data_IF_321368210283
#
_entry.id   IF_321368210283
#
_cell.length_a   1.000
_cell.length_b   1.000
_cell.length_c   1.000
_cell.angle_alpha   90.00
_cell.angle_beta   90.00
_cell.angle_gamma   90.00
#
_symmetry.space_group_name_H-M   'P 1'
#
loop_
_entity.id
_entity.type
_entity.pdbx_description
1 polymer ?
#
# COMPACT_ATOMS: atom_id res chain seq x y z
N UNK A 1 2.94 9.64 7.45
CA UNK A 1 2.03 10.35 6.81
C UNK A 1 1.56 11.35 7.53
N UNK A 2 1.15 12.58 7.44
CA UNK A 2 0.36 13.94 8.08
C UNK A 2 -1.21 13.95 7.61
N UNK A 3 -1.90 14.13 8.39
CA UNK A 3 -3.29 14.70 7.99
C UNK A 3 -3.29 15.53 6.85
N UNK A 4 -2.24 16.78 6.54
CA UNK A 4 -1.96 17.70 5.34
C UNK A 4 -2.32 16.86 3.56
N UNK A 5 -1.06 15.18 4.03
CA UNK A 5 -1.65 14.29 3.28
C UNK A 5 -2.48 14.37 2.65
N UNK A 6 -4.09 14.00 3.17
CA UNK A 6 -5.26 13.65 3.13
C UNK A 6 -6.17 14.87 3.01
N UNK A 7 -6.69 14.53 1.66
CA UNK A 7 -7.65 15.67 0.88
C UNK A 7 -9.32 14.67 1.02
N UNK A 8 -10.19 15.49 1.00
CA UNK A 8 -11.57 14.75 0.87
C UNK A 8 -11.74 13.47 0.23
N UNK A 9 -11.33 13.23 -0.96
CA UNK A 9 -11.47 12.54 -1.99
C UNK A 9 -10.06 10.90 -2.26
N UNK A 10 -8.81 11.99 -1.06
CA UNK A 10 -7.49 10.81 -1.85
C UNK A 10 -6.29 11.01 -0.73
N UNK A 11 -5.97 10.17 -0.39
CA UNK A 11 -4.18 10.45 0.03
C UNK A 11 -3.43 10.82 -0.77
N UNK A 12 -2.27 11.68 -0.80
CA UNK A 12 -1.62 11.82 -2.00
C UNK A 12 -0.13 12.40 -1.17
N UNK A 13 0.98 11.74 -1.27
CA UNK A 13 1.91 11.53 -0.75
C UNK A 13 3.51 11.18 -1.70
N UNK A 14 4.64 11.67 -1.31
CA UNK A 14 5.98 11.42 -2.00
C UNK A 14 6.54 10.39 -1.34
N UNK A 15 6.91 9.33 -2.02
CA UNK A 15 7.63 8.04 -1.76
C UNK A 15 9.36 8.87 -1.43
N UNK A 16 9.32 8.49 -0.04
CA UNK A 16 10.60 9.12 0.38
C UNK A 16 11.85 8.17 -0.12
N UNK A 17 12.10 6.89 -0.69
CA UNK A 17 13.15 6.13 -1.16
C UNK A 17 13.07 6.41 -2.30
N UNK A 18 12.64 7.55 -3.04
CA UNK A 18 12.74 8.17 -4.53
C UNK A 18 13.01 9.25 -4.51
N UNK A 19 13.46 9.79 -3.72
CA UNK A 19 13.60 11.92 -3.17
C UNK A 19 15.11 11.60 -3.58
N UNK A 20 15.99 10.34 -3.17
CA UNK A 20 17.82 10.35 -3.18
C UNK A 20 18.47 9.95 -4.58
N UNK A 21 17.26 9.22 -5.45
CA UNK A 21 18.11 8.19 -6.34
C UNK A 21 17.83 8.45 -7.85
N UNK A 22 17.55 9.84 -8.12
CA UNK A 22 17.28 10.21 -9.54
C UNK A 22 17.13 11.47 -10.28
N UNK A 23 17.71 12.00 -11.55
CA UNK A 23 17.26 13.71 -11.69
C UNK A 23 16.15 13.73 -12.17
N UNK A 24 15.36 12.77 -12.07
CA UNK A 24 13.45 13.63 -12.20
C UNK A 24 12.74 13.61 -10.73
N UNK A 25 11.76 14.27 -11.21
CA UNK A 25 10.90 14.78 -9.93
C UNK A 25 9.85 13.44 -9.41
N UNK A 26 10.18 12.85 -8.33
CA UNK A 26 9.37 12.37 -7.56
C UNK A 26 7.94 12.51 -7.97
N UNK A 27 7.13 11.39 -8.35
CA UNK A 27 5.46 11.48 -8.92
C UNK A 27 5.19 10.97 -7.73
N UNK A 28 3.84 11.68 -7.04
CA UNK A 28 3.37 11.54 -6.18
C UNK A 28 2.01 10.34 -6.04
N UNK A 29 2.29 9.43 -5.13
CA UNK A 29 1.37 8.31 -4.97
C UNK A 29 -0.21 8.85 -4.05
N UNK A 30 -1.28 8.38 -5.54
CA UNK A 30 -2.44 8.75 -4.97
C UNK A 30 -3.22 7.71 -4.80
N UNK A 31 -3.83 7.48 -3.67
CA UNK A 31 -4.40 6.49 -3.33
C UNK A 31 -5.94 7.00 -2.89
N UNK A 32 -7.11 6.61 -3.16
CA UNK A 32 -8.39 7.20 -3.44
C UNK A 32 -9.39 6.90 -1.60
N UNK A 33 -9.82 7.74 -1.47
CA UNK A 33 -9.67 7.90 0.08
C UNK A 33 -11.28 7.07 0.31
N UNK A 34 -11.29 5.55 -0.06
CA UNK A 34 -12.42 4.75 0.39
C UNK A 34 -12.95 5.05 1.89
N UNK A 35 -14.06 4.76 1.85
CA UNK A 35 -14.97 4.27 3.39
C UNK A 35 -14.25 3.41 4.62
N UNK A 36 -14.04 2.31 4.11
CA UNK A 36 -12.96 1.77 4.67
C UNK A 36 -11.63 2.40 5.24
N UNK A 37 -11.05 3.27 4.30
CA UNK A 37 -9.78 3.57 4.97
C UNK A 37 -10.47 5.00 5.70
N UNK A 38 -11.33 5.71 5.46
CA UNK A 38 -11.81 6.98 6.36
C UNK A 38 -12.11 5.91 8.23
N UNK A 39 -13.33 5.03 8.00
CA UNK A 39 -13.25 4.21 9.43
C UNK A 39 -12.04 3.78 9.91
N UNK A 40 -11.16 3.65 9.09
CA UNK A 40 -9.76 3.33 9.70
C UNK A 40 -9.27 4.26 10.55
N UNK A 41 -9.27 5.49 9.41
CA UNK A 41 -8.45 6.62 10.12
C UNK A 41 -9.18 7.40 11.59
N UNK A 42 -10.56 7.01 11.27
CA UNK A 42 -11.38 7.84 12.66
C UNK A 42 -11.48 6.73 13.49
N UNK A 43 -10.99 5.41 13.90
CA UNK A 43 -11.16 5.01 15.03
C UNK A 43 -9.81 4.76 15.71
N UNK A 44 -8.29 4.65 15.09
CA UNK A 44 -7.23 4.51 15.46
C UNK A 44 -6.50 6.32 14.53
N UNK A 45 -6.85 6.97 14.62
CA UNK A 45 -6.28 7.68 14.20
C UNK A 45 -6.35 9.02 15.21
N UNK A 46 -4.75 9.83 14.71
CA UNK A 46 -4.74 10.95 16.30
C UNK A 46 -5.56 11.90 16.49
N UNK A 47 -5.75 12.43 17.50
CA UNK A 47 -6.71 13.69 17.73
C UNK A 47 -6.04 14.65 18.33
N UNK A 48 -5.66 15.61 18.04
CA UNK A 48 -7.32 16.69 17.25
C UNK A 48 -6.43 16.49 16.01
N UNK A 49 -7.86 16.57 14.65
CA UNK A 49 -7.58 16.12 13.13
C UNK A 49 -6.78 17.73 12.28
N UNK A 50 -5.56 17.90 13.03
CA UNK A 50 -4.18 19.59 12.66
C UNK A 50 -3.70 18.67 11.83
N UNK A 51 -3.50 19.57 10.69
CA UNK A 51 -2.63 19.30 9.07
C UNK A 51 -1.18 19.06 9.26
N UNK A 52 -0.69 19.17 10.58
CA UNK A 52 0.69 18.46 11.02
C UNK A 52 1.24 17.33 11.75
N UNK A 53 -0.23 17.25 12.15
CA UNK A 53 0.37 15.88 12.90
C UNK A 53 -0.10 14.40 12.27
N UNK A 54 0.32 14.01 12.98
CA UNK A 54 0.55 12.23 12.28
C UNK A 54 -0.81 11.50 12.61
N UNK A 55 -1.06 10.87 10.85
CA UNK A 55 -2.35 10.42 11.18
C UNK A 55 -2.46 9.25 12.02
N UNK A 56 -1.52 8.74 12.54
CA UNK A 56 -1.62 7.59 13.42
C UNK A 56 -0.35 7.64 14.73
N UNK A 57 -0.71 7.37 15.73
CA UNK A 57 0.07 7.93 16.77
C UNK A 57 1.09 7.01 16.94
N UNK A 58 2.12 6.96 16.23
CA UNK A 58 3.31 6.33 16.40
C UNK A 58 4.38 7.03 16.23
N UNK A 59 4.59 8.28 15.82
CA UNK A 59 5.19 9.49 15.63
C UNK A 59 5.37 10.66 16.46
N UNK A 60 5.61 11.10 17.33
CA UNK A 60 5.63 12.69 17.41
C UNK A 60 6.85 13.21 16.97
N UNK A 61 6.33 14.62 17.23
CA UNK A 61 7.11 16.11 17.04
C UNK A 61 8.48 16.43 17.80
N UNK A 62 8.23 15.80 18.72
CA UNK A 62 9.51 15.69 19.52
C UNK A 62 10.72 14.75 18.84
N UNK A 63 10.46 13.98 18.37
CA UNK A 63 11.43 12.63 17.95
C UNK A 63 12.86 13.03 16.96
N UNK A 64 13.52 13.14 17.36
CA UNK A 64 14.69 13.36 16.53
C UNK A 64 14.85 11.93 15.21
N UNK A 65 15.55 12.46 14.14
CA UNK A 65 15.37 11.55 13.32
C UNK A 65 15.72 10.02 13.46
N UNK A 66 16.58 9.64 13.90
CA UNK A 66 17.33 8.52 14.60
C UNK A 66 15.92 7.74 15.25
N UNK A 67 15.32 8.59 16.00
CA UNK A 67 14.49 8.11 16.93
C UNK A 67 13.49 7.53 16.22
N UNK A 68 12.67 8.59 15.19
CA UNK A 68 11.22 7.91 14.20
C UNK A 68 12.03 6.61 13.58
N UNK A 69 13.01 6.93 12.90
CA UNK A 69 13.52 5.62 12.19
C UNK A 69 13.70 4.49 13.56
N UNK A 70 14.21 4.37 14.66
CA UNK A 70 13.87 3.01 15.23
C UNK A 70 12.50 2.91 15.83
N UNK A 71 11.87 3.78 16.11
CA UNK A 71 10.11 3.68 16.96
C UNK A 71 9.30 2.93 15.57
N UNK A 72 10.05 3.70 14.47
CA UNK A 72 9.26 2.99 12.93
C UNK A 72 9.75 1.53 12.78
N UNK A 73 10.71 1.15 12.96
CA UNK A 73 11.17 -0.28 12.78
C UNK A 73 10.87 -1.51 13.86
N UNK A 74 10.96 -0.75 15.49
CA UNK A 74 10.07 -1.17 16.53
C UNK A 74 8.91 -1.57 16.14
N UNK A 75 7.70 -0.55 15.53
CA UNK A 75 6.72 -0.91 15.00
C UNK A 75 6.16 -2.15 13.94
N UNK A 76 6.94 -1.79 13.00
CA UNK A 76 7.16 -2.82 12.17
C UNK A 76 6.95 -4.43 12.73
N UNK A 77 8.55 -4.37 13.48
CA UNK A 77 8.65 -5.79 13.97
C UNK A 77 7.56 -6.23 15.19
N UNK A 78 6.92 -4.83 15.78
CA UNK A 78 5.55 -5.39 16.70
C UNK A 78 4.57 -6.00 15.74
N UNK A 79 3.82 -5.33 14.83
CA UNK A 79 2.97 -5.67 13.76
C UNK A 79 3.85 -6.81 12.89
N UNK A 80 4.64 -7.55 12.72
CA UNK A 80 5.07 -8.53 11.88
C UNK A 80 4.87 -9.52 13.17
N UNK A 81 5.20 -9.52 14.40
CA UNK A 81 4.93 -10.69 15.81
C UNK A 81 3.19 -11.41 16.01
N UNK A 82 2.62 -9.86 15.82
CA UNK A 82 1.30 -10.58 15.70
C UNK A 82 0.78 -10.95 14.35
N UNK A 83 1.08 -10.58 13.17
CA UNK A 83 0.83 -11.28 12.24
C UNK A 83 1.42 -12.62 12.01
N UNK A 84 2.70 -13.06 12.37
CA UNK A 84 3.54 -14.28 12.57
C UNK A 84 2.07 -15.03 13.60
N UNK A 85 1.57 -14.13 14.66
CA UNK A 85 0.98 -15.18 16.12
C UNK A 85 -0.45 -15.71 15.49
N UNK A 86 -1.21 -14.43 14.61
CA UNK A 86 -2.12 -15.06 14.11
C UNK A 86 -2.47 -15.86 13.28
N UNK A 87 -1.29 -15.92 11.85
CA UNK A 87 -1.25 -16.72 11.23
C UNK A 87 -0.81 -18.44 11.36
N UNK A 88 0.02 -18.86 12.78
CA UNK A 88 0.07 -19.23 13.49
C UNK A 88 -1.22 -20.19 13.77
N UNK A 89 -2.07 -19.60 14.96
CA UNK A 89 -3.36 -19.51 15.50
C UNK A 89 -3.98 -20.00 14.34
N UNK A 90 -4.41 -19.25 13.10
CA UNK A 90 -5.03 -19.88 11.92
C UNK A 90 -4.17 -21.17 11.04
N UNK A 91 -3.28 -21.97 11.60
CA UNK A 91 -2.73 -22.84 10.45
C UNK A 91 -1.49 -21.93 9.17
N UNK A 92 -1.61 -21.11 9.25
CA UNK A 92 -1.41 -20.56 8.16
C UNK A 92 0.44 -20.62 8.01
N UNK A 93 1.10 -20.32 7.19
CA UNK A 93 2.47 -20.17 6.97
C UNK A 93 2.67 -19.50 7.56
N UNK A 94 3.74 -19.84 8.68
CA UNK A 94 4.56 -19.00 9.55
C UNK A 94 5.47 -17.35 8.70
N UNK A 95 5.46 -17.58 8.11
CA UNK A 95 6.23 -16.78 7.09
C UNK A 95 5.44 -15.10 6.75
N UNK A 96 4.35 -14.95 6.78
CA UNK A 96 3.73 -13.65 6.54
C UNK A 96 4.15 -12.81 7.41
N UNK A 97 3.98 -11.63 6.97
CA UNK A 97 4.86 -10.14 7.07
C UNK A 97 4.09 -9.51 6.71
N UNK A 98 4.20 -7.63 6.95
CA UNK A 98 3.63 -6.83 6.35
C UNK A 98 3.79 -6.52 4.99
N UNK A 99 4.10 -7.32 4.27
CA UNK A 99 4.94 -7.30 3.06
C UNK A 99 3.91 -8.22 2.22
N UNK A 100 3.40 -9.12 2.57
CA UNK A 100 2.42 -10.07 1.85
C UNK A 100 1.10 -9.04 1.68
N UNK A 101 1.10 -8.23 2.49
CA UNK A 101 -0.23 -7.18 2.57
C UNK A 101 0.28 -6.50 0.71
N UNK A 102 1.17 -5.88 0.69
CA UNK A 102 1.61 -5.43 -0.43
C UNK A 102 1.37 -6.16 -1.61
N UNK A 103 1.85 -7.66 -1.50
CA UNK A 103 1.85 -8.93 -2.82
C UNK A 103 0.37 -8.97 -2.83
N UNK A 104 -0.38 -9.32 -1.50
CA UNK A 104 -1.89 -10.03 -1.36
C UNK A 104 -2.49 -8.68 -2.88
N UNK A 105 -2.61 -7.77 -2.20
CA UNK A 105 -2.91 -6.13 -3.00
C UNK A 105 -2.60 -6.45 -4.30
N UNK A 106 -1.35 -6.60 -5.20
CA UNK A 106 -0.82 -6.39 -6.23
C UNK A 106 -1.78 -7.81 -6.85
N UNK A 107 -1.78 -8.87 -6.11
CA UNK A 107 -2.25 -10.17 -6.89
C UNK A 107 -3.72 -10.41 -7.21
N UNK A 108 -4.38 -9.78 -6.20
CA UNK A 108 -6.40 -9.50 -6.00
C UNK A 108 -6.05 -8.48 -7.18
N UNK A 109 -5.21 -7.52 -7.72
CA UNK A 109 -5.54 -6.21 -8.45
C UNK A 109 -5.77 -6.54 -9.85
N UNK A 110 -4.58 -7.81 -10.02
CA UNK A 110 -4.06 -8.58 -11.83
C UNK A 110 -5.17 -9.36 -11.56
N UNK A 111 -5.66 -9.80 -10.74
CA UNK A 111 -6.83 -10.48 -10.89
C UNK A 111 -8.00 -10.06 -11.49
N UNK A 112 -8.61 -8.92 -10.55
CA UNK A 112 -9.62 -8.32 -11.00
C UNK A 112 -9.31 -7.54 -12.25
N UNK A 113 -8.67 -7.93 -13.65
CA UNK A 113 -8.39 -6.88 -14.27
C UNK A 113 -7.91 -5.95 -14.29
N UNK A 114 -7.07 -5.63 -13.45
CA UNK A 114 -6.64 -3.87 -13.29
C UNK A 114 -5.29 -3.58 -14.02
N UNK A 115 -5.25 -2.96 -14.63
CA UNK A 115 -4.35 -2.39 -15.83
C UNK A 115 -2.86 -2.45 -15.15
N UNK A 116 -2.00 -3.25 -15.61
CA UNK A 116 -0.22 -3.10 -14.57
C UNK A 116 -0.18 -2.12 -14.33
N UNK A 117 -0.18 -0.74 -15.65
CA UNK A 117 -0.02 0.72 -14.76
C UNK A 117 -0.44 1.18 -13.86
N UNK A 118 -1.84 1.33 -13.51
CA UNK A 118 -2.66 1.32 -12.59
C UNK A 118 -2.09 1.43 -11.25
N UNK A 119 -1.28 -0.92 -11.28
CA UNK A 119 -0.99 -0.88 -10.32
C UNK A 119 0.48 -0.43 -9.95
N UNK A 120 1.23 0.01 -10.98
CA UNK A 120 2.13 0.66 -10.97
C UNK A 120 2.38 2.07 -10.13
N UNK A 121 1.53 2.86 -10.51
CA UNK A 121 1.03 4.41 -9.98
C UNK A 121 0.91 3.77 -9.03
N UNK A 122 0.07 3.06 -8.30
CA UNK A 122 -1.21 2.71 -6.59
C UNK A 122 0.65 2.44 -5.89
N UNK A 123 1.35 2.11 -6.13
CA UNK A 123 2.55 0.64 -5.25
C UNK A 123 3.65 1.99 -5.67
N UNK A 124 3.27 2.73 -6.86
CA UNK A 124 4.72 3.90 -7.00
C UNK A 124 6.54 3.39 -7.43
N UNK A 125 5.87 2.10 -8.05
CA UNK A 125 7.01 1.46 -8.77
C UNK A 125 7.49 2.36 -10.08
N UNK A 126 8.55 2.53 -10.27
CA UNK A 126 8.70 3.48 -11.80
C UNK A 126 9.29 2.46 -12.58
N UNK A 127 9.66 1.13 -12.58
CA UNK A 127 9.77 0.23 -13.40
C UNK A 127 8.37 -0.83 -13.49
N UNK A 128 8.51 -1.13 -14.92
CA UNK A 128 7.44 -2.20 -14.66
C UNK A 128 8.14 -3.88 -14.63
N UNK A 129 9.37 -3.58 -15.03
CA UNK A 129 10.08 -5.23 -13.97
C UNK A 129 9.31 -5.30 -12.53
N UNK A 130 9.32 -4.55 -12.01
CA UNK A 130 9.11 -4.46 -10.71
C UNK A 130 7.74 -4.92 -10.25
N UNK A 131 7.25 -4.88 -11.07
CA UNK A 131 5.60 -5.14 -11.08
C UNK A 131 5.23 -6.37 -11.74
N UNK A 132 5.93 -6.88 -12.94
CA UNK A 132 6.22 -8.05 -13.72
C UNK A 132 6.02 -9.81 -12.87
N UNK A 133 7.27 -9.41 -12.07
CA UNK A 133 8.08 -10.32 -11.32
C UNK A 133 6.84 -10.96 -10.37
N UNK A 134 5.68 -9.80 -10.05
CA UNK A 134 4.93 -10.43 -8.91
C UNK A 134 3.27 -10.67 -10.03
N UNK A 135 3.49 -10.84 -11.32
CA UNK A 135 2.76 -11.44 -12.44
C UNK A 135 3.09 -13.12 -12.68
N UNK A 136 2.23 -14.17 -12.04
CA UNK A 136 2.15 -15.46 -12.36
C UNK A 136 1.56 -15.88 -13.72
N UNK A 137 1.21 -14.94 -14.32
CA UNK A 137 -0.16 -14.82 -15.25
C UNK A 137 -1.19 -14.72 -15.24
N UNK A 138 -2.57 -14.85 -16.11
CA UNK A 138 -3.79 -14.61 -15.91
C UNK A 138 -4.29 -15.88 -15.43
N UNK A 139 -5.27 -16.11 -15.10
CA UNK A 139 -6.15 -17.70 -14.74
C UNK A 139 -6.83 -17.70 -15.78
N UNK A 140 -7.22 -19.15 -16.41
CA UNK A 140 -7.94 -19.17 -17.63
C UNK A 140 -9.21 -18.77 -17.83
N UNK A 141 -9.96 -18.38 -16.35
CA UNK A 141 -11.11 -18.01 -16.47
C UNK A 141 -11.09 -16.31 -17.21
N UNK A 142 -10.35 -15.58 -16.66
CA UNK A 142 -9.81 -14.12 -16.96
C UNK A 142 -9.22 -14.15 -18.59
N UNK A 143 -8.66 -14.77 -18.81
CA UNK A 143 -9.00 -15.18 -20.39
C UNK A 143 -9.79 -15.45 -21.55
N UNK A 144 -10.52 -16.23 -20.38
CA UNK A 144 -11.98 -16.51 -21.64
C UNK A 144 -12.76 -15.33 -21.42
N UNK A 145 -12.71 -14.31 -20.33
CA UNK A 145 -13.40 -13.29 -20.35
C UNK A 145 -12.96 -11.86 -21.24
N UNK A 146 -11.88 -11.90 -21.47
CA UNK A 146 -11.24 -11.18 -22.26
C UNK A 146 -11.54 -11.64 -23.86
N UNK A 147 -11.06 -12.93 -24.17
CA UNK A 147 -11.42 -13.60 -25.40
C UNK A 147 -12.74 -13.56 -25.52
N UNK A 148 -14.08 -13.80 -24.29
CA UNK A 148 -15.26 -13.40 -24.69
C UNK A 148 -15.68 -11.98 -25.39
N UNK A 149 -14.95 -11.19 -24.55
CA UNK A 149 -15.51 -9.81 -24.83
C UNK A 149 -14.63 -9.27 -26.07
N UNK A 150 -13.73 -9.82 -26.62
CA UNK A 150 -13.34 -9.59 -27.92
C UNK A 150 -14.02 -10.27 -29.29
N UNK A 151 -14.77 -11.48 -28.93
CA UNK A 151 -15.70 -11.87 -29.73
C UNK A 151 -17.06 -11.26 -29.84
N UNK A 152 -17.31 -10.09 -28.89
CA UNK A 152 -18.49 -9.53 -28.31
C UNK A 152 -18.54 -8.03 -29.80
N UNK A 153 -18.43 -8.96 -31.08
CA UNK A 153 -18.96 -7.72 -32.23
C UNK A 153 -19.89 -7.13 -31.79
N UNK A 154 -20.65 -6.27 -31.14
CA UNK A 154 -22.27 -5.77 -31.05
C UNK A 154 -22.94 -5.96 -32.56
#
# INVERSE_FOLDING_TARGET
MKYKNINKKSISYLRHKTLHTTKDKPKPIIIPLTETIKAVIEHYGTRPFLPDNYVFPILTKKMDEAEKLRVNQNFIRFVNQHIQKLAKDLELDADISTYYARHSFTTAAIRNGAKMELIQESLGHRSLNTTQNYWAGFEDNVKQEIADKLMDFG
#
